data_IF_404623705760
#
_entry.id   IF_404623705760
#
_cell.length_a   1.000
_cell.length_b   1.000
_cell.length_c   1.000
_cell.angle_alpha   90.00
_cell.angle_beta   90.00
_cell.angle_gamma   90.00
#
_symmetry.space_group_name_H-M   'P 1'
#
loop_
_entity.id
_entity.type
_entity.pdbx_description
1 polymer ?
#
# COMPACT_ATOMS: atom_id res chain seq x y z
N UNK A 1 -60.65 9.62 -63.06
CA UNK A 1 -59.75 10.58 -61.91
C UNK A 1 -60.22 10.36 -60.61
N UNK A 2 -59.80 10.53 -59.85
CA UNK A 2 -58.25 9.91 -59.76
C UNK A 2 -58.13 9.51 -58.22
N UNK A 3 -57.97 8.08 -57.94
CA UNK A 3 -57.34 7.72 -56.48
C UNK A 3 -57.67 7.98 -55.08
N UNK A 4 -57.69 6.44 -54.78
CA UNK A 4 -57.23 6.08 -53.25
C UNK A 4 -56.46 7.14 -52.43
N UNK A 5 -56.74 6.72 -51.07
CA UNK A 5 -55.69 6.67 -50.28
C UNK A 5 -56.01 6.24 -49.10
N UNK A 6 -56.21 4.60 -48.14
CA UNK A 6 -56.10 4.47 -46.67
C UNK A 6 -55.01 4.85 -46.35
N UNK A 7 -54.80 5.55 -44.67
CA UNK A 7 -53.83 5.72 -44.16
C UNK A 7 -54.41 4.86 -42.23
N UNK A 8 -54.02 3.74 -42.54
CA UNK A 8 -53.91 2.43 -41.27
C UNK A 8 -52.42 4.04 -40.31
N UNK A 9 -52.85 4.44 -39.27
CA UNK A 9 -51.86 4.68 -38.51
C UNK A 9 -51.27 3.36 -37.31
N UNK A 10 -50.69 2.28 -37.59
CA UNK A 10 -50.08 1.59 -36.87
C UNK A 10 -48.83 2.60 -36.28
N UNK A 11 -48.38 2.73 -35.47
CA UNK A 11 -47.50 3.13 -34.12
C UNK A 11 -47.13 2.59 -33.02
N UNK A 12 -46.15 1.53 -33.26
CA UNK A 12 -45.04 0.69 -32.94
C UNK A 12 -45.35 1.07 -31.17
N UNK A 13 -45.35 -0.24 -30.44
CA UNK A 13 -44.83 0.44 -28.94
C UNK A 13 -43.82 -0.04 -28.64
N UNK A 14 -42.80 1.26 -29.23
CA UNK A 14 -41.72 0.95 -28.73
C UNK A 14 -41.06 0.32 -27.70
N UNK A 15 -41.11 -1.22 -27.30
CA UNK A 15 -40.09 -1.74 -26.47
C UNK A 15 -38.96 -1.01 -26.15
N UNK A 16 -38.30 0.10 -25.20
CA UNK A 16 -37.19 0.37 -25.45
C UNK A 16 -36.19 -0.42 -24.26
N UNK A 17 -35.71 -1.11 -25.44
CA UNK A 17 -34.49 -1.71 -24.63
C UNK A 17 -33.70 -0.99 -24.42
N UNK A 18 -33.75 -0.97 -23.02
CA UNK A 18 -32.17 -0.33 -22.47
C UNK A 18 -30.75 -1.24 -22.67
N UNK A 19 -30.52 -0.82 -23.36
CA UNK A 19 -29.21 -1.88 -23.93
C UNK A 19 -28.25 -0.96 -22.33
N UNK A 20 -28.58 -2.19 -21.47
CA UNK A 20 -27.66 -1.84 -20.49
C UNK A 20 -25.96 -2.18 -21.27
N UNK A 21 -25.62 -1.29 -21.25
CA UNK A 21 -24.40 -1.40 -21.58
C UNK A 21 -23.55 -1.74 -20.15
N UNK A 22 -22.84 -3.20 -20.37
CA UNK A 22 -22.23 -3.69 -19.76
C UNK A 22 -20.87 -2.90 -20.09
N UNK A 23 -21.23 -2.12 -18.34
CA UNK A 23 -19.52 -1.33 -17.83
C UNK A 23 -18.82 -1.97 -18.01
N UNK A 24 -17.74 -1.12 -18.56
CA UNK A 24 -16.27 -1.92 -18.45
C UNK A 24 -15.68 -2.38 -17.18
N UNK A 25 -15.07 -3.32 -17.20
CA UNK A 25 -14.00 -3.46 -15.75
C UNK A 25 -13.55 -2.43 -15.16
N UNK A 26 -12.92 -1.18 -16.02
CA UNK A 26 -12.37 -0.14 -15.62
C UNK A 26 -13.39 1.23 -15.06
N UNK A 27 -14.61 0.92 -15.69
CA UNK A 27 -15.40 2.05 -14.98
C UNK A 27 -15.89 1.39 -13.75
N UNK A 28 -16.44 0.43 -13.51
CA UNK A 28 -16.41 -0.37 -12.52
C UNK A 28 -15.35 -0.01 -10.95
N UNK A 29 -14.61 -0.20 -11.61
CA UNK A 29 -13.33 0.25 -10.91
C UNK A 29 -13.21 1.71 -10.05
N UNK A 30 -13.70 2.34 -10.68
CA UNK A 30 -14.37 4.00 -10.29
C UNK A 30 -15.66 4.37 -9.89
N UNK A 31 -16.90 3.29 -10.51
CA UNK A 31 -18.04 3.57 -9.50
C UNK A 31 -18.32 3.36 -7.76
N UNK A 32 -18.02 4.55 -7.09
CA UNK A 32 -18.20 4.70 -5.67
C UNK A 32 -19.65 3.91 -5.45
N UNK A 33 -20.70 4.07 -6.04
CA UNK A 33 -21.60 3.16 -5.95
C UNK A 33 -21.76 1.81 -5.57
N UNK A 34 -20.86 1.46 -6.56
CA UNK A 34 -20.63 0.13 -6.57
C UNK A 34 -20.13 -0.45 -5.44
N UNK A 35 -19.07 0.15 -4.95
CA UNK A 35 -17.90 -0.17 -4.25
C UNK A 35 -18.77 0.20 -2.66
N UNK A 36 -19.67 1.17 -2.76
CA UNK A 36 -20.41 1.46 -1.36
C UNK A 36 -21.56 0.70 -0.84
N UNK A 37 -21.99 0.14 -1.58
CA UNK A 37 -23.04 -1.20 -1.72
C UNK A 37 -22.56 -2.99 -1.59
N UNK A 38 -20.88 -2.65 -1.91
CA UNK A 38 -20.85 -4.23 -2.14
C UNK A 38 -20.67 -4.94 -1.00
N UNK A 39 -21.10 -5.90 -1.20
CA UNK A 39 -21.15 -7.06 0.33
C UNK A 39 -20.16 -8.24 0.10
N UNK A 40 -18.79 -7.88 0.38
CA UNK A 40 -17.46 -8.66 0.65
C UNK A 40 -18.06 -9.87 0.60
N UNK A 41 -18.85 -10.45 1.61
CA UNK A 41 -19.50 -11.61 2.20
C UNK A 41 -19.95 -12.50 0.28
N UNK A 42 -20.40 -11.68 -0.03
CA UNK A 42 -21.37 -12.41 -1.51
C UNK A 42 -20.61 -11.81 -2.52
N UNK A 43 -18.67 -11.56 -2.33
CA UNK A 43 -17.89 -10.86 -3.53
C UNK A 43 -18.47 -12.21 -4.80
N UNK A 44 -18.76 -12.75 -4.88
CA UNK A 44 -18.77 -13.77 -5.55
C UNK A 44 -19.90 -14.31 -6.42
N UNK A 45 -20.70 -13.25 -5.91
CA UNK A 45 -22.01 -12.47 -6.76
C UNK A 45 -22.25 -11.36 -7.01
N UNK A 46 -20.76 -10.91 -7.10
CA UNK A 46 -20.57 -9.77 -7.57
C UNK A 46 -20.62 -9.07 -8.98
N UNK A 47 -20.70 -7.71 -9.47
CA UNK A 47 -20.64 -7.20 -10.78
C UNK A 47 -19.33 -7.45 -11.24
N UNK A 48 -18.28 -7.13 -10.21
CA UNK A 48 -16.97 -7.48 -10.64
C UNK A 48 -16.51 -8.57 -10.47
N UNK A 49 -17.31 -9.59 -10.13
CA UNK A 49 -16.63 -11.03 -9.89
C UNK A 49 -17.07 -11.32 -11.61
N UNK A 50 -18.05 -11.10 -11.81
CA UNK A 50 -19.23 -11.61 -13.22
C UNK A 50 -18.88 -10.59 -14.17
N UNK A 51 -17.54 -10.17 -14.38
CA UNK A 51 -17.01 -8.72 -15.17
C UNK A 51 -16.06 -9.91 -16.02
N UNK A 52 -16.56 -9.71 -17.48
CA UNK A 52 -15.37 -10.21 -18.53
C UNK A 52 -14.44 -10.07 -18.32
N UNK A 53 -13.58 -11.22 -18.61
CA UNK A 53 -11.84 -11.47 -18.69
C UNK A 53 -11.36 -11.85 -17.42
N UNK A 54 -11.95 -12.18 -16.72
CA UNK A 54 -11.60 -13.19 -15.44
C UNK A 54 -11.09 -14.48 -16.18
N UNK A 55 -10.04 -14.81 -15.55
CA UNK A 55 -9.28 -16.60 -16.26
C UNK A 55 -8.96 -16.98 -14.51
N UNK A 56 -9.17 -18.33 -13.98
CA UNK A 56 -8.54 -18.89 -13.26
C UNK A 56 -7.01 -18.94 -13.13
N UNK A 57 -7.04 -18.52 -11.87
CA UNK A 57 -5.54 -18.51 -11.41
C UNK A 57 -5.01 -20.14 -11.28
N UNK A 58 -3.56 -20.83 -12.22
CA UNK A 58 -3.17 -21.78 -12.15
C UNK A 58 -1.85 -21.60 -12.24
N UNK A 59 -1.44 -20.47 -11.60
CA UNK A 59 -0.17 -20.13 -10.83
C UNK A 59 0.44 -20.78 -9.93
N UNK A 60 1.65 -20.77 -9.67
CA UNK A 60 2.39 -21.02 -8.51
C UNK A 60 2.12 -20.38 -7.20
N UNK A 61 1.53 -20.32 -6.22
CA UNK A 61 0.93 -19.19 -4.78
C UNK A 61 1.88 -19.09 -4.38
N UNK A 62 2.65 -17.51 -4.30
CA UNK A 62 3.95 -17.27 -3.71
C UNK A 62 3.23 -17.10 -2.22
N UNK A 63 2.26 -16.83 -1.72
CA UNK A 63 1.80 -16.70 -0.24
C UNK A 63 1.10 -17.31 0.75
N UNK A 64 1.36 -17.92 1.48
CA UNK A 64 1.27 -19.25 2.50
C UNK A 64 -0.21 -19.00 2.75
N UNK A 65 -0.56 -17.42 3.69
CA UNK A 65 -1.75 -16.92 3.70
C UNK A 65 -3.12 -16.14 3.00
N UNK A 66 -2.22 -16.24 1.56
CA UNK A 66 -3.19 -15.51 0.40
C UNK A 66 -3.19 -16.72 -0.73
N UNK A 67 -4.78 -16.99 -1.08
CA UNK A 67 -4.50 -16.98 -2.64
C UNK A 67 -5.14 -16.46 -3.66
N UNK A 68 -4.42 -16.74 -4.43
CA UNK A 68 -5.15 -15.90 -6.07
C UNK A 68 -6.22 -16.93 -6.70
N UNK A 69 -7.35 -16.79 -6.74
CA UNK A 69 -8.31 -17.11 -7.22
C UNK A 69 -8.56 -17.13 -9.08
N UNK A 70 -8.35 -15.64 -9.48
CA UNK A 70 -8.73 -15.80 -10.58
C UNK A 70 -7.93 -14.29 -11.20
N UNK A 71 -7.64 -13.92 -12.55
CA UNK A 71 -6.79 -12.83 -12.65
C UNK A 71 -7.25 -12.72 -14.04
N UNK A 72 -7.17 -11.04 -14.02
CA UNK A 72 -7.39 -10.75 -15.37
C UNK A 72 -6.67 -9.39 -15.72
N UNK A 73 -5.47 -10.14 -17.34
CA UNK A 73 -4.70 -9.07 -17.75
C UNK A 73 -5.15 -7.86 -18.92
N UNK A 74 -4.47 -6.57 -18.71
CA UNK A 74 -4.43 -5.98 -19.71
C UNK A 74 -5.89 -5.02 -19.79
N UNK A 75 -6.01 -4.62 -18.55
CA UNK A 75 -7.21 -3.65 -18.27
C UNK A 75 -6.76 -2.67 -18.25
N UNK A 76 -7.16 -1.85 -19.48
CA UNK A 76 -7.45 -0.26 -19.65
C UNK A 76 -7.34 0.34 -19.03
N UNK A 77 -6.54 1.17 -17.95
CA UNK A 77 -6.50 2.39 -17.13
C UNK A 77 -5.48 3.59 -17.23
N UNK A 78 -5.94 4.43 -16.88
CA UNK A 78 -4.78 5.33 -16.89
C UNK A 78 -3.71 5.62 -18.36
N UNK A 79 -4.36 5.79 -19.12
CA UNK A 79 -3.49 5.20 -20.31
C UNK A 79 -2.46 4.20 -20.17
N UNK A 80 -2.41 2.97 -20.00
CA UNK A 80 -1.80 1.63 -19.41
C UNK A 80 -2.78 0.38 -19.55
N UNK A 81 -1.77 -0.69 -19.37
CA UNK A 81 -2.20 -1.53 -19.01
C UNK A 81 -2.26 -2.38 -17.75
N UNK A 82 -3.07 -2.62 -16.47
CA UNK A 82 -2.77 -3.26 -15.32
C UNK A 82 -3.19 -4.33 -15.06
N UNK A 83 -2.71 -5.22 -14.73
CA UNK A 83 -3.29 -6.12 -14.56
C UNK A 83 -4.17 -6.33 -13.30
N UNK A 84 -5.34 -7.34 -13.32
CA UNK A 84 -6.00 -7.25 -11.47
C UNK A 84 -6.21 -8.97 -11.13
N UNK A 85 -6.13 -9.00 -9.88
CA UNK A 85 -6.31 -10.26 -9.29
C UNK A 85 -7.30 -10.28 -8.12
N UNK A 86 -7.89 -11.34 -8.11
CA UNK A 86 -9.10 -11.47 -6.85
C UNK A 86 -7.96 -12.58 -5.82
N UNK A 87 -8.50 -11.90 -4.95
CA UNK A 87 -7.40 -13.22 -3.96
C UNK A 87 -8.49 -13.39 -2.64
N UNK A 88 -8.02 -14.44 -2.16
CA UNK A 88 -8.50 -15.05 -0.93
C UNK A 88 -7.75 -15.50 0.27
N UNK A 89 -7.75 -14.72 1.22
CA UNK A 89 -7.20 -15.03 3.10
C UNK A 89 -7.56 -16.16 3.05
N UNK A 90 -6.98 -16.79 3.79
CA UNK A 90 -6.97 -18.34 4.30
C UNK A 90 -7.59 -18.14 5.55
N UNK A 91 -8.85 -18.38 5.71
CA UNK A 91 -9.75 -18.58 6.60
C UNK A 91 -8.84 -18.60 8.22
N UNK A 92 -9.12 -17.66 9.05
CA UNK A 92 -8.19 -17.47 10.68
C UNK A 92 -9.01 -16.79 11.02
N UNK A 93 -9.69 -16.63 11.92
CA UNK A 93 -10.70 -15.42 13.10
C UNK A 93 -11.58 -14.47 12.14
N UNK A 94 -12.57 -15.44 11.85
CA UNK A 94 -14.11 -14.43 11.34
C UNK A 94 -14.14 -13.25 10.06
N UNK A 95 -12.91 -13.31 9.35
CA UNK A 95 -12.54 -12.57 8.43
C UNK A 95 -13.48 -12.56 7.17
N UNK A 96 -14.03 -11.53 6.64
CA UNK A 96 -14.27 -11.88 5.19
C UNK A 96 -13.27 -11.45 3.96
N UNK A 97 -12.46 -13.09 3.66
CA UNK A 97 -11.46 -13.44 2.87
C UNK A 97 -11.05 -12.40 1.59
N UNK A 98 -12.30 -11.76 1.21
CA UNK A 98 -11.83 -11.48 -0.16
C UNK A 98 -11.41 -10.19 -0.80
N UNK A 99 -10.22 -10.07 -1.38
CA UNK A 99 -9.69 -8.56 -1.57
C UNK A 99 -9.70 -8.86 -3.46
N UNK A 100 -9.67 -7.73 -4.03
CA UNK A 100 -9.01 -7.12 -5.19
C UNK A 100 -8.28 -6.25 -5.18
N UNK A 101 -7.45 -6.90 -6.36
CA UNK A 101 -5.85 -6.06 -6.45
C UNK A 101 -5.70 -5.79 -7.97
N UNK A 102 -5.76 -4.48 -8.09
CA UNK A 102 -5.33 -4.06 -9.63
C UNK A 102 -4.37 -2.80 -9.41
N UNK A 103 -2.53 -3.40 -10.72
CA UNK A 103 -1.62 -3.14 -10.39
C UNK A 103 -0.62 -3.02 -11.99
N UNK A 104 0.05 -2.40 -11.91
CA UNK A 104 1.06 -2.12 -12.89
C UNK A 104 2.59 -2.08 -12.33
N UNK A 105 3.14 -1.96 -13.42
CA UNK A 105 4.86 -2.08 -13.12
C UNK A 105 5.23 -1.01 -14.45
N UNK A 106 5.99 -0.12 -13.64
CA UNK A 106 6.64 1.20 -15.07
C UNK A 106 7.76 1.43 -14.15
N UNK A 107 8.72 2.32 -15.20
CA UNK A 107 9.76 2.98 -14.61
C UNK A 107 9.87 4.53 -13.86
N UNK A 108 8.08 4.95 -14.63
CA UNK A 108 8.00 6.31 -14.30
C UNK A 108 7.00 6.33 -12.81
N UNK A 109 7.44 7.37 -12.19
CA UNK A 109 6.55 7.68 -10.80
C UNK A 109 5.02 8.45 -11.38
N UNK A 110 4.86 8.86 -12.64
CA UNK A 110 3.45 9.19 -13.33
C UNK A 110 2.13 8.75 -12.72
N UNK A 111 2.11 7.23 -13.03
CA UNK A 111 1.33 6.58 -12.92
C UNK A 111 1.07 6.51 -11.05
N UNK A 112 1.49 6.32 -10.53
CA UNK A 112 1.46 6.79 -8.57
C UNK A 112 0.05 7.96 -8.80
N UNK A 113 0.91 9.15 -8.94
CA UNK A 113 -0.21 10.33 -9.37
C UNK A 113 -1.49 10.11 -10.10
N UNK A 114 -1.29 10.14 -11.17
CA UNK A 114 -2.32 9.00 -11.85
C UNK A 114 -2.92 8.86 -10.96
N UNK A 115 -3.00 7.71 -10.20
CA UNK A 115 -4.28 6.46 -9.88
C UNK A 115 -4.90 7.03 -8.40
N UNK A 116 -3.93 8.18 -7.80
CA UNK A 116 -4.19 9.06 -6.83
C UNK A 116 -4.81 10.07 -7.33
N UNK A 117 -4.94 10.89 -8.30
CA UNK A 117 -5.36 11.85 -8.74
C UNK A 117 -6.89 11.36 -9.45
N UNK A 118 -6.62 9.96 -9.97
CA UNK A 118 -8.02 9.16 -10.51
C UNK A 118 -9.15 8.62 -9.57
N UNK A 119 -8.53 8.20 -7.98
CA UNK A 119 -8.97 7.98 -7.16
C UNK A 119 -9.72 9.12 -6.12
N UNK A 120 -9.04 9.94 -6.41
CA UNK A 120 -9.31 11.69 -5.67
C UNK A 120 -10.68 12.08 -6.93
N UNK A 121 -10.35 12.01 -7.87
CA UNK A 121 -11.98 12.60 -8.47
C UNK A 121 -12.97 11.73 -8.57
N UNK A 122 -12.86 10.44 -7.56
CA UNK A 122 -14.22 9.49 -7.66
C UNK A 122 -14.68 9.08 -6.82
N UNK A 123 -13.65 9.59 -5.91
CA UNK A 123 -13.98 9.13 -3.88
C UNK A 123 -13.62 10.09 -3.17
N UNK A 124 -13.17 11.12 -3.48
CA UNK A 124 -13.30 12.49 -2.83
C UNK A 124 -11.87 12.52 -2.55
N UNK A 125 -11.62 13.50 -1.27
CA UNK A 125 -10.14 13.60 -1.10
C UNK A 125 -9.88 11.78 0.31
N UNK A 126 -8.62 11.53 -0.16
CA UNK A 126 -7.79 10.15 1.23
C UNK A 126 -8.58 10.64 2.32
N UNK A 127 -8.79 9.66 3.23
CA UNK A 127 -9.22 9.99 4.25
C UNK A 127 -7.43 9.32 5.84
N UNK A 128 -6.69 9.13 4.82
CA UNK A 128 -5.29 9.07 5.09
C UNK A 128 -4.21 9.38 4.26
N UNK A 129 -3.25 9.47 3.92
CA UNK A 129 -2.03 9.50 3.33
C UNK A 129 -0.91 9.47 3.94
N UNK A 130 0.24 8.92 3.21
CA UNK A 130 1.49 8.86 3.52
C UNK A 130 2.24 9.28 1.91
N UNK A 131 3.12 10.47 1.85
CA UNK A 131 4.02 10.69 0.69
C UNK A 131 5.52 10.87 1.20
N UNK A 132 6.37 9.83 0.76
CA UNK A 132 7.98 9.50 1.10
C UNK A 132 8.62 9.75 -0.28
N UNK A 133 9.10 10.97 -1.13
CA UNK A 133 10.30 10.72 -1.93
C UNK A 133 11.27 11.37 -1.87
N UNK A 134 12.43 10.19 -1.91
CA UNK A 134 13.58 10.25 -1.60
C UNK A 134 14.49 10.03 -2.32
N UNK A 135 15.95 11.07 -2.74
CA UNK A 135 16.53 10.56 -3.69
C UNK A 135 17.60 10.28 -3.33
N UNK A 136 17.90 8.39 -3.54
CA UNK A 136 19.29 7.76 -3.22
C UNK A 136 20.04 7.46 -4.58
N UNK A 137 20.90 7.77 -4.59
CA UNK A 137 22.40 7.33 -5.60
C UNK A 137 21.59 8.21 -6.88
N UNK A 138 20.90 8.96 -7.33
CA UNK A 138 20.46 9.80 -8.42
C UNK A 138 19.23 8.73 -9.06
N UNK A 139 18.81 7.91 -7.96
CA UNK A 139 17.23 6.81 -8.45
C UNK A 139 16.29 7.74 -7.44
N UNK A 140 15.11 8.25 -7.75
CA UNK A 140 13.82 8.32 -6.69
C UNK A 140 13.18 7.00 -6.38
N UNK A 141 13.08 6.94 -4.76
CA UNK A 141 12.62 5.79 -4.14
C UNK A 141 11.55 6.59 -4.07
N UNK A 142 10.61 5.77 -3.88
CA UNK A 142 8.97 6.22 -4.23
C UNK A 142 7.97 5.26 -3.16
N UNK A 143 7.59 6.11 -2.02
CA UNK A 143 7.34 5.21 -1.07
C UNK A 143 5.83 5.94 -0.51
N UNK A 144 4.41 5.67 -1.24
CA UNK A 144 3.80 6.93 -0.87
C UNK A 144 2.38 5.71 -1.16
N UNK A 145 1.25 5.91 -0.25
CA UNK A 145 -0.07 5.53 0.14
C UNK A 145 -1.08 6.23 0.38
N UNK A 146 -2.38 6.02 -0.40
CA UNK A 146 -3.59 6.57 0.42
C UNK A 146 -4.76 5.95 0.50
N UNK A 147 -5.53 6.46 1.20
CA UNK A 147 -6.65 5.50 1.44
C UNK A 147 -8.06 6.31 1.20
N UNK A 148 -8.99 5.80 0.77
CA UNK A 148 -10.50 6.07 0.89
C UNK A 148 -11.13 4.82 1.43
N UNK A 149 -12.27 5.22 2.07
CA UNK A 149 -13.50 4.86 2.76
C UNK A 149 -14.72 4.48 2.54
N UNK A 150 -15.44 3.75 1.57
CA UNK A 150 -17.03 3.90 1.35
C UNK A 150 -17.80 2.85 2.02
N UNK A 151 -19.03 2.94 1.89
CA UNK A 151 -19.79 1.92 2.67
C UNK A 151 -18.53 0.87 4.15
N UNK A 152 -18.62 -0.18 3.74
CA UNK A 152 -17.18 -1.37 4.52
C UNK A 152 -16.47 -1.55 3.63
N UNK A 153 -16.11 -0.75 2.17
CA UNK A 153 -14.91 -0.90 1.34
C UNK A 153 -13.95 0.24 2.13
N UNK A 154 -12.88 -0.78 2.14
CA UNK A 154 -11.81 0.27 2.17
C UNK A 154 -10.90 0.22 0.95
N UNK A 155 -10.25 1.20 -0.45
CA UNK A 155 -9.63 1.72 -1.44
C UNK A 155 -8.57 2.09 -0.78
N UNK A 156 -7.19 1.44 -1.23
CA UNK A 156 -5.59 1.75 -1.43
C UNK A 156 -5.12 1.65 -2.37
N UNK A 157 -4.60 3.23 -2.51
CA UNK A 157 -3.31 2.77 -3.15
C UNK A 157 -1.95 2.72 -2.78
N UNK A 158 -1.58 2.18 -3.58
CA UNK A 158 0.13 1.81 -2.96
C UNK A 158 1.40 1.98 -4.27
N UNK A 159 1.81 3.06 -3.99
CA UNK A 159 3.33 2.85 -4.98
C UNK A 159 4.55 2.44 -4.29
N UNK A 160 5.31 1.58 -4.51
CA UNK A 160 6.29 1.51 -4.47
C UNK A 160 7.13 1.04 -5.72
N UNK A 161 8.66 2.00 -5.12
CA UNK A 161 10.16 0.98 -6.07
C UNK A 161 9.94 0.10 -5.54
N UNK A 162 10.76 -0.92 -6.08
CA UNK A 162 11.61 -2.07 -6.20
C UNK A 162 12.83 -1.59 -6.05
N UNK A 163 14.02 -1.93 -5.43
CA UNK A 163 15.23 -2.23 -5.26
C UNK A 163 15.17 -3.54 -6.40
N UNK A 164 15.23 -3.30 -7.45
CA UNK A 164 15.49 -5.02 -8.24
C UNK A 164 16.80 -5.30 -7.77
N UNK A 165 16.58 -6.91 -7.29
CA UNK A 165 17.99 -7.30 -6.55
C UNK A 165 18.64 -7.65 -7.65
N UNK A 166 18.80 -7.08 -8.68
CA UNK A 166 19.69 -7.23 -10.03
C UNK A 166 19.81 -5.81 -10.24
N UNK A 167 20.85 -4.63 -9.80
CA UNK A 167 21.95 -4.01 -10.08
C UNK A 167 22.55 -4.45 -10.94
N UNK A 168 22.60 -4.56 -12.16
CA UNK A 168 23.63 -4.83 -13.01
C UNK A 168 24.17 -3.45 -13.52
N UNK A 169 23.86 -2.08 -13.69
CA UNK A 169 23.86 -1.83 -14.48
C UNK A 169 23.45 0.29 -13.77
N UNK A 170 24.19 0.96 -14.24
CA UNK A 170 24.52 2.42 -13.91
C UNK A 170 23.12 3.15 -14.14
N UNK A 171 22.41 2.64 -15.34
CA UNK A 171 21.48 3.24 -15.89
C UNK A 171 19.68 2.84 -15.75
N UNK A 172 19.95 1.76 -14.81
CA UNK A 172 18.29 1.58 -14.88
C UNK A 172 17.53 2.28 -13.56
N UNK A 173 16.56 2.47 -14.27
CA UNK A 173 15.53 3.25 -13.74
C UNK A 173 14.81 2.33 -12.24
N UNK A 174 14.58 2.71 -11.16
CA UNK A 174 14.30 1.96 -10.25
C UNK A 174 12.38 1.68 -10.97
N UNK A 175 11.82 0.24 -10.91
CA UNK A 175 10.62 -0.27 -11.23
C UNK A 175 9.91 0.25 -10.13
N UNK A 176 8.46 1.13 -10.25
CA UNK A 176 7.48 1.23 -9.59
C UNK A 176 6.10 0.58 -9.87
N UNK A 177 5.84 -0.31 -9.24
CA UNK A 177 5.11 -1.05 -8.65
C UNK A 177 3.92 0.26 -8.11
N UNK A 178 2.65 0.31 -8.96
CA UNK A 178 1.36 1.34 -8.81
C UNK A 178 0.42 0.22 -8.15
N UNK A 179 -0.11 -0.10 -7.13
CA UNK A 179 -1.22 -0.75 -6.98
C UNK A 179 -2.48 -0.55 -6.34
N UNK A 180 -3.77 -0.78 -6.78
CA UNK A 180 -4.88 -0.13 -6.30
C UNK A 180 -5.62 -1.98 -5.78
N UNK A 181 -5.97 -1.67 -4.37
CA UNK A 181 -6.45 -2.84 -3.48
C UNK A 181 -8.03 -2.13 -3.07
N UNK A 182 -8.81 -3.15 -3.04
CA UNK A 182 -10.40 -2.96 -2.41
C UNK A 182 -10.70 -4.33 -1.92
N UNK A 183 -10.70 -3.50 -0.63
CA UNK A 183 -11.63 -5.25 0.08
C UNK A 183 -12.29 -4.29 1.66
N UNK A 184 -13.36 -5.20 1.96
CA UNK A 184 -14.00 -5.52 3.24
C UNK A 184 -12.47 -4.60 4.05
N UNK A 185 -13.38 -3.56 4.58
CA UNK A 185 -12.06 -2.83 6.09
C UNK A 185 -11.43 -3.19 6.78
N UNK A 186 -12.08 -4.62 7.54
CA UNK A 186 -11.00 -5.44 8.43
C UNK A 186 -9.91 -5.76 7.38
N UNK A 187 -9.76 -6.17 5.93
CA UNK A 187 -9.19 -6.80 5.67
C UNK A 187 -7.03 -6.14 4.83
N UNK A 188 -7.91 -4.58 4.75
CA UNK A 188 -6.84 -3.88 4.30
C UNK A 188 -6.11 -3.12 5.75
N UNK A 189 -5.13 -3.02 6.12
CA UNK A 189 -3.95 -2.40 7.43
C UNK A 189 -4.96 -1.23 6.65
N UNK A 190 -5.43 -0.08 7.72
CA UNK A 190 -5.53 1.26 8.03
C UNK A 190 -4.23 2.11 7.61
N UNK A 191 -4.28 2.79 6.96
CA UNK A 191 -3.39 4.20 7.33
C UNK A 191 -2.75 4.46 8.08
N UNK A 192 -1.90 4.62 8.97
CA UNK A 192 -2.04 6.13 9.91
C UNK A 192 -0.83 6.80 10.10
N UNK A 193 -1.03 7.85 10.47
CA UNK A 193 0.10 9.24 10.36
C UNK A 193 1.50 8.41 11.09
N UNK A 194 2.32 8.64 9.87
CA UNK A 194 3.92 9.30 10.36
C UNK A 194 4.13 9.90 11.58
N UNK A 195 4.67 9.05 12.12
CA UNK A 195 5.46 9.67 13.94
C UNK A 195 6.59 9.85 14.09
N UNK A 196 7.11 10.70 14.61
CA UNK A 196 8.54 10.49 15.21
C UNK A 196 8.57 10.28 16.47
N UNK A 197 10.34 9.73 16.46
CA UNK A 197 10.20 9.38 18.41
C UNK A 197 11.62 10.17 18.43
N UNK A 198 11.51 10.93 19.32
CA UNK A 198 13.24 11.30 19.67
C UNK A 198 14.10 10.64 20.75
N UNK A 199 14.75 10.04 20.70
CA UNK A 199 15.73 9.32 21.79
C UNK A 199 16.89 9.86 22.32
N UNK A 200 17.01 9.54 23.52
CA UNK A 200 18.54 9.73 24.30
C UNK A 200 18.79 8.80 24.34
N UNK A 201 20.40 8.44 24.17
CA UNK A 201 20.95 6.87 23.91
C UNK A 201 22.41 7.04 24.29
N UNK A 202 22.08 6.02 25.50
CA UNK A 202 23.81 5.90 25.87
C UNK A 202 24.05 4.38 25.33
N UNK A 203 25.88 4.16 25.23
CA UNK A 203 26.78 3.34 25.13
C UNK A 203 27.17 2.86 26.15
N UNK A 204 27.69 1.84 26.55
CA UNK A 204 27.99 1.10 27.64
C UNK A 204 29.12 0.63 27.16
N UNK A 205 30.66 0.95 27.79
CA UNK A 205 31.69 0.47 27.92
C UNK A 205 31.67 -0.92 28.22
N UNK A 206 32.65 -1.62 28.25
CA UNK A 206 33.27 -3.29 29.01
C UNK A 206 33.41 -3.14 30.39
N UNK A 207 33.46 -1.92 30.74
CA UNK A 207 33.91 -1.42 32.45
C UNK A 207 32.63 -0.82 32.96
N UNK A 208 31.55 -0.40 32.25
CA UNK A 208 30.58 -0.40 32.87
C UNK A 208 30.27 1.27 32.09
N UNK A 209 30.90 1.70 32.19
CA UNK A 209 30.89 3.46 32.19
C UNK A 209 29.84 3.58 30.62
N UNK A 210 29.06 4.32 31.02
CA UNK A 210 27.90 5.06 30.23
C UNK A 210 28.19 6.31 29.00
N UNK A 211 28.51 6.06 27.92
CA UNK A 211 28.53 7.60 27.15
C UNK A 211 27.70 7.62 26.37
N UNK A 212 27.12 9.23 26.71
CA UNK A 212 25.98 9.80 26.19
C UNK A 212 26.32 9.83 24.50
N UNK A 213 25.44 9.40 23.59
CA UNK A 213 25.21 9.86 21.99
C UNK A 213 24.50 10.64 21.73
N UNK A 214 24.27 11.77 20.69
CA UNK A 214 23.64 12.64 20.50
C UNK A 214 22.22 12.18 20.25
N UNK A 215 21.01 12.57 20.92
CA UNK A 215 20.11 12.40 20.49
C UNK A 215 19.48 12.46 19.00
N UNK A 216 19.35 10.93 18.72
CA UNK A 216 18.39 10.75 17.30
C UNK A 216 16.74 10.24 16.90
N UNK A 217 16.77 11.52 15.62
CA UNK A 217 14.99 11.39 15.83
C UNK A 217 14.81 9.99 14.90
N UNK A 218 14.23 8.78 14.99
CA UNK A 218 13.12 8.09 14.32
C UNK A 218 11.78 8.76 13.59
N UNK A 219 11.53 8.43 12.56
CA UNK A 219 10.47 8.00 11.82
C UNK A 219 9.49 6.86 11.34
N UNK A 220 8.16 6.88 12.36
CA UNK A 220 8.08 5.22 12.01
C UNK A 220 7.02 5.18 11.23
N UNK A 221 7.12 4.36 10.30
CA UNK A 221 5.81 3.95 9.05
C UNK A 221 5.29 2.69 9.60
N UNK A 222 4.25 2.53 10.14
CA UNK A 222 3.26 1.30 10.90
C UNK A 222 2.45 0.75 9.63
N UNK A 223 2.17 1.72 8.68
CA UNK A 223 1.80 0.98 7.05
C UNK A 223 2.92 0.48 6.36
N UNK A 224 3.93 0.69 6.05
CA UNK A 224 5.27 0.30 5.64
C UNK A 224 5.83 -0.40 6.05
N UNK A 225 5.97 -0.72 7.49
CA UNK A 225 6.77 -1.45 8.45
C UNK A 225 8.13 -0.81 8.56
N UNK A 226 8.08 0.38 8.41
CA UNK A 226 9.56 1.15 8.26
C UNK A 226 10.03 1.99 9.20
N UNK A 227 11.37 2.02 9.59
CA UNK A 227 12.18 2.94 10.71
C UNK A 227 12.96 3.76 10.14
N UNK A 228 13.27 4.76 9.60
CA UNK A 228 14.29 5.33 9.45
C UNK A 228 14.75 7.07 10.23
N UNK A 229 15.86 7.78 9.82
CA UNK A 229 16.54 8.96 10.54
C UNK A 229 16.40 10.00 9.07
N UNK A 230 16.99 11.02 9.59
CA UNK A 230 16.67 12.04 8.74
C UNK A 230 18.18 11.89 7.53
N UNK A 231 18.50 11.37 8.44
CA UNK A 231 20.39 11.34 7.21
C UNK A 231 20.72 10.24 6.90
N UNK A 232 19.53 8.93 6.80
CA UNK A 232 19.54 7.41 6.43
C UNK A 232 18.29 6.74 6.22
N UNK A 233 17.88 6.60 4.75
CA UNK A 233 16.81 6.10 4.47
C UNK A 233 17.66 4.77 3.43
N UNK A 234 16.94 3.07 3.46
CA UNK A 234 16.74 2.95 5.16
C UNK A 234 17.93 2.68 5.87
N UNK A 235 17.02 2.68 7.09
CA UNK A 235 18.30 2.82 8.26
C UNK A 235 18.01 1.74 8.72
N UNK A 236 17.63 0.74 8.91
CA UNK A 236 17.48 -0.34 9.43
C UNK A 236 16.99 -1.43 8.20
N UNK A 237 17.37 -2.79 8.42
CA UNK A 237 17.55 -3.90 7.52
C UNK A 237 16.77 -4.94 8.08
N UNK A 238 15.74 -4.65 9.33
CA UNK A 238 14.88 -5.30 9.78
C UNK A 238 14.07 -4.86 10.51
N UNK A 239 12.98 -4.26 10.67
CA UNK A 239 11.65 -3.68 11.55
C UNK A 239 10.84 -4.06 11.89
N UNK A 240 10.40 -4.34 12.92
CA UNK A 240 9.38 -4.97 13.29
C UNK A 240 8.41 -3.92 14.70
N UNK A 241 6.93 -3.59 14.08
CA UNK A 241 6.22 -2.60 14.69
C UNK A 241 5.08 -3.52 15.34
N UNK A 242 4.94 -3.45 16.78
CA UNK A 242 3.92 -3.82 17.13
C UNK A 242 3.07 -3.19 18.15
N UNK A 243 1.96 -3.28 19.00
CA UNK A 243 1.77 -2.21 19.23
C UNK A 243 1.65 -2.04 20.55
N UNK A 244 2.80 -2.45 21.41
CA UNK A 244 3.99 -2.60 22.68
C UNK A 244 5.11 -1.69 22.27
N UNK A 245 5.74 -2.71 21.36
CA UNK A 245 7.07 -2.55 21.04
C UNK A 245 7.57 -2.12 19.32
N UNK A 246 9.07 -1.70 19.48
CA UNK A 246 9.62 -1.67 18.27
C UNK A 246 10.69 -2.08 18.00
N UNK A 247 10.62 -3.14 17.85
CA UNK A 247 12.40 -3.74 17.01
C UNK A 247 12.71 -3.51 15.53
N UNK A 248 14.17 -3.50 16.07
CA UNK A 248 15.04 -3.07 14.73
C UNK A 248 16.26 -3.67 14.71
N UNK A 249 16.87 -3.85 13.38
CA UNK A 249 18.40 -3.82 13.36
C UNK A 249 18.68 -3.06 12.13
N UNK A 250 20.31 -3.05 12.20
CA UNK A 250 20.82 -1.88 11.47
C UNK A 250 22.42 -2.82 11.38
N UNK A 251 22.54 -3.00 9.98
CA UNK A 251 23.89 -3.82 9.11
C UNK A 251 24.67 -2.62 9.02
N UNK A 252 26.08 -2.38 9.57
CA UNK A 252 27.47 -1.83 9.34
C UNK A 252 28.51 -2.27 8.50
N UNK A 253 28.95 -1.70 7.78
CA UNK A 253 30.53 -2.41 7.21
C UNK A 253 31.16 -3.46 8.45
N UNK A 254 30.81 -3.06 9.42
CA UNK A 254 32.16 -3.51 10.57
C UNK A 254 31.18 -3.95 11.70
N UNK A 255 30.03 -3.98 11.53
CA UNK A 255 28.98 -4.66 12.64
C UNK A 255 26.97 -4.54 12.51
N UNK A 256 26.64 -5.17 13.36
CA UNK A 256 25.42 -5.54 13.58
C UNK A 256 25.21 -4.71 14.59
N UNK A 257 23.71 -3.95 14.78
CA UNK A 257 23.23 -3.64 16.18
C UNK A 257 21.52 -3.68 16.06
N UNK A 258 21.34 -4.46 16.93
CA UNK A 258 20.12 -4.35 17.49
C UNK A 258 19.29 -3.74 18.61
N UNK A 259 17.81 -3.25 18.24
CA UNK A 259 17.28 -2.45 19.01
C UNK A 259 16.49 -2.41 19.23
N UNK A 260 15.45 -2.41 20.62
CA UNK A 260 14.09 -2.47 21.11
C UNK A 260 13.59 -1.34 22.22
N UNK A 261 12.46 -0.63 21.40
CA UNK A 261 12.16 0.47 22.22
C UNK A 261 10.41 -0.18 22.43
N UNK A 262 10.47 0.22 23.95
CA UNK A 262 8.96 -0.05 24.73
C UNK A 262 8.29 1.23 24.32
N UNK A 263 7.04 1.28 23.60
CA UNK A 263 6.15 1.90 23.19
C UNK A 263 5.74 2.83 24.40
N UNK A 264 5.21 1.75 25.43
CA UNK A 264 4.08 2.62 26.47
C UNK A 264 5.14 3.23 27.93
N UNK A 265 6.14 2.85 27.52
CA UNK A 265 7.25 3.01 28.86
C UNK A 265 8.31 4.17 27.93
N UNK A 266 8.38 3.80 26.82
CA UNK A 266 9.48 5.11 26.09
C UNK A 266 11.05 4.60 26.09
N UNK A 267 11.30 3.33 26.83
CA UNK A 267 12.38 2.90 26.86
C UNK A 267 12.75 2.27 26.14
N UNK A 268 14.00 2.39 25.92
CA UNK A 268 15.11 1.99 24.59
C UNK A 268 16.16 0.96 25.17
N UNK A 269 16.24 -0.42 24.80
CA UNK A 269 17.44 -0.99 24.63
C UNK A 269 17.76 -1.73 23.51
N UNK A 270 19.42 -1.85 23.37
CA UNK A 270 20.06 -2.66 22.52
C UNK A 270 21.28 -2.98 22.41
N UNK A 271 21.96 -3.73 21.34
CA UNK A 271 23.09 -4.07 21.43
C UNK A 271 23.89 -3.77 20.12
N UNK A 272 25.36 -3.40 20.52
CA UNK A 272 25.84 -3.06 18.91
C UNK A 272 26.82 -3.82 19.01
N UNK A 273 27.33 -4.53 17.87
CA UNK A 273 27.99 -5.19 17.88
C UNK A 273 29.05 -5.20 16.32
N UNK A 274 30.47 -4.94 17.00
CA UNK A 274 31.40 -4.77 15.91
C UNK A 274 32.75 -5.27 16.16
N UNK A 275 32.91 -6.72 15.47
CA UNK A 275 34.18 -7.46 15.43
C UNK A 275 33.42 -9.21 16.32
N UNK A 276 34.24 -8.53 16.80
CA UNK A 276 33.92 -10.10 18.17
C UNK A 276 33.49 -9.22 19.91
N UNK A 277 33.64 -7.80 19.43
CA UNK A 277 32.92 -7.26 20.67
C UNK A 277 31.43 -6.46 20.46
N UNK A 278 31.03 -7.16 21.91
CA UNK A 278 29.63 -6.41 21.44
C UNK A 278 29.37 -5.61 23.09
N UNK A 279 28.42 -4.17 22.89
CA UNK A 279 27.96 -3.45 23.50
C UNK A 279 26.37 -2.80 24.06
N UNK A 280 26.71 -2.64 24.97
CA UNK A 280 24.78 -2.87 25.31
C UNK A 280 24.88 -1.40 25.17
N UNK A 281 23.47 -1.05 25.18
CA UNK A 281 22.94 0.33 24.54
C UNK A 281 21.79 0.24 25.84
N UNK A 282 20.97 1.69 26.13
CA UNK A 282 19.94 1.79 26.75
C UNK A 282 19.54 3.13 26.35
N UNK A 283 18.43 3.99 26.43
CA UNK A 283 17.88 5.44 26.27
C UNK A 283 16.25 5.62 26.57
N UNK A 284 16.16 6.72 26.02
CA UNK A 284 14.39 6.40 26.43
C UNK A 284 13.80 7.72 25.17
N UNK A 285 12.87 7.05 24.31
CA UNK A 285 12.25 7.67 23.06
C UNK A 285 11.40 8.48 23.78
N UNK A 286 10.51 9.42 23.47
CA UNK A 286 9.45 9.99 23.23
C UNK A 286 8.92 10.55 22.28
N UNK A 287 7.68 10.21 22.16
CA UNK A 287 6.91 10.11 20.96
C UNK A 287 7.40 12.59 20.28
N UNK A 288 7.19 12.58 19.28
CA UNK A 288 7.37 13.88 19.33
C UNK A 288 6.75 14.77 18.32
N UNK A 289 5.66 15.46 17.92
CA UNK A 289 4.50 16.39 17.02
C UNK A 289 6.37 16.67 15.40
N UNK A 290 5.90 16.18 14.77
CA UNK A 290 6.45 16.69 13.10
C UNK A 290 6.36 18.25 13.41
N UNK A 291 7.80 18.99 13.75
CA UNK A 291 7.53 20.08 13.42
C UNK A 291 7.03 20.78 12.22
N UNK A 292 7.00 19.95 11.07
CA UNK A 292 6.62 20.88 9.48
C UNK A 292 5.12 20.12 9.88
N UNK A 293 4.04 20.80 10.25
CA UNK A 293 2.72 21.22 9.51
C UNK A 293 2.81 22.06 8.86
N UNK A 294 3.32 22.51 7.53
CA UNK A 294 2.92 22.92 6.54
C UNK A 294 2.80 22.54 5.39
N UNK A 295 1.40 22.39 5.41
CA UNK A 295 0.68 22.39 4.52
C UNK A 295 0.61 22.64 2.94
#
# INVERSE_FOLDING_TARGET
>A
MTKMILAIALTLVGIAHAQSQTDSFAQMLGDKKLWDTLDWSRFETSKIWSASGWVDYTGEQALDDVTIIKYHQNIPLLDTLYLADIRRRREGAGKTPWSLSVFTVSSSTDKCDKAMSWLTARFGSPAASIDHRDKWNSATNVRRAAQWETGQTRIVVKCMSGATIEKKTDNDRPLVVTALSFAHKSELLAIKPVFMLSCSLKFFLPDGVGVDLPQTTYYVDEYFHELYNQSKFPFASEVHIQPETISFAAKSKDGFSKYSIDRVTGSMSGTVTTGKTSFRMSGTCEKIEPADKKF
#
